data_IF_811763019088
#
_entry.id   IF_811763019088
#
_cell.length_a   1.000
_cell.length_b   1.000
_cell.length_c   1.000
_cell.angle_alpha   90.00
_cell.angle_beta   90.00
_cell.angle_gamma   90.00
#
_symmetry.space_group_name_H-M   'P 1'
#
loop_
_entity.id
_entity.type
_entity.pdbx_description
1 polymer ?
#
# COMPACT_ATOMS: atom_id res chain seq x y z
N UNK A 1 -16.10 3.77 5.45
CA UNK A 1 -15.70 2.62 6.08
C UNK A 1 -15.33 2.94 7.49
N UNK A 2 -14.94 2.12 8.36
CA UNK A 2 -14.45 2.27 9.96
C UNK A 2 -13.12 2.18 9.92
N UNK A 3 -12.36 2.68 10.75
CA UNK A 3 -10.89 2.92 10.89
C UNK A 3 -10.47 1.02 11.30
N UNK A 4 -11.31 0.57 11.91
CA UNK A 4 -10.91 -0.91 12.56
C UNK A 4 -11.36 -1.99 11.16
N UNK A 5 -12.48 -1.98 10.54
CA UNK A 5 -11.81 -2.70 9.23
C UNK A 5 -11.19 -2.67 8.26
N UNK A 6 -10.36 -1.09 8.48
CA UNK A 6 -9.50 -1.07 7.95
C UNK A 6 -8.14 -1.70 7.92
N UNK A 7 -7.67 -1.77 9.27
CA UNK A 7 -6.88 -2.61 9.76
C UNK A 7 -6.75 -4.12 10.37
N UNK A 8 -8.22 -4.42 10.19
CA UNK A 8 -8.75 -5.82 9.77
C UNK A 8 -7.95 -6.44 8.58
N UNK A 9 -8.35 -5.70 7.41
CA UNK A 9 -8.27 -6.18 6.04
C UNK A 9 -6.64 -6.39 5.89
N UNK A 10 -5.48 -5.17 6.70
CA UNK A 10 -4.27 -5.72 6.34
C UNK A 10 -3.81 -6.96 7.28
N UNK A 11 -4.22 -6.72 8.50
CA UNK A 11 -4.13 -7.95 9.32
C UNK A 11 -4.54 -9.40 8.89
N UNK A 12 -5.61 -9.49 7.25
CA UNK A 12 -6.05 -10.54 7.05
C UNK A 12 -5.60 -10.58 5.31
N UNK A 13 -4.70 -9.47 5.40
CA UNK A 13 -4.01 -10.02 4.25
C UNK A 13 -2.04 -10.34 4.69
N UNK A 14 -1.44 -10.03 5.38
CA UNK A 14 -0.53 -10.22 6.41
C UNK A 14 -0.44 -12.01 6.55
N UNK A 15 -1.71 -12.33 7.17
CA UNK A 15 -2.09 -13.84 7.41
C UNK A 15 -2.68 -14.91 6.42
N UNK A 16 -2.57 -14.36 5.66
CA UNK A 16 -2.98 -14.61 3.97
C UNK A 16 -1.51 -15.45 3.35
N UNK A 17 -0.48 -14.11 3.66
CA UNK A 17 1.34 -14.68 3.12
C UNK A 17 1.85 -15.75 3.67
N UNK A 18 0.97 -15.84 5.10
CA UNK A 18 1.39 -17.04 6.05
C UNK A 18 1.27 -18.45 6.02
N UNK A 19 0.16 -18.90 4.94
CA UNK A 19 -0.70 -19.93 4.37
C UNK A 19 0.06 -20.77 2.92
N UNK A 20 0.65 -19.26 2.29
CA UNK A 20 1.64 -19.59 1.34
C UNK A 20 2.50 -20.40 1.52
N UNK A 21 2.87 -20.29 2.77
CA UNK A 21 4.52 -20.57 3.05
C UNK A 21 4.76 -22.05 3.30
N UNK A 22 3.77 -22.91 1.88
CA UNK A 22 4.31 -24.17 2.32
C UNK A 22 4.99 -24.64 0.92
N UNK A 23 6.58 -24.32 1.07
CA UNK A 23 7.85 -24.26 -0.02
C UNK A 23 7.54 -25.48 -0.95
N UNK A 24 6.56 -25.52 -1.87
CA UNK A 24 7.23 -25.53 -3.41
C UNK A 24 8.07 -24.65 -3.71
N UNK A 25 9.36 -25.24 -4.56
CA UNK A 25 10.57 -24.67 -4.96
C UNK A 25 9.95 -23.37 -6.28
N UNK A 26 9.91 -22.66 -5.77
CA UNK A 26 8.88 -21.32 -5.94
C UNK A 26 10.04 -20.99 -7.52
N UNK A 27 9.65 -21.51 -8.45
CA UNK A 27 10.50 -20.24 -9.89
C UNK A 27 10.71 -19.10 -9.47
N UNK A 28 11.78 -18.54 -9.73
CA UNK A 28 12.05 -16.88 -9.71
C UNK A 28 11.34 -16.27 -10.28
N UNK A 29 10.31 -15.11 -9.99
CA UNK A 29 9.38 -14.84 -10.12
C UNK A 29 10.36 -13.56 -10.87
N UNK A 30 11.51 -13.45 -11.20
CA UNK A 30 12.25 -12.88 -11.95
C UNK A 30 12.64 -13.52 -13.04
N UNK A 31 13.48 -13.15 -13.87
CA UNK A 31 14.54 -13.64 -15.21
C UNK A 31 15.75 -13.88 -14.55
N UNK A 32 16.50 -12.67 -13.78
CA UNK A 32 17.78 -12.49 -13.24
C UNK A 32 17.75 -12.08 -11.49
N UNK A 33 18.92 -11.90 -10.79
CA UNK A 33 18.83 -11.19 -9.42
C UNK A 33 18.83 -10.29 -9.62
N UNK A 34 19.67 -9.42 -11.12
CA UNK A 34 19.46 -8.51 -11.44
C UNK A 34 18.28 -7.52 -12.06
N UNK A 35 17.48 -8.14 -12.92
CA UNK A 35 16.25 -7.36 -12.65
C UNK A 35 15.00 -7.44 -11.64
N UNK A 36 15.16 -8.66 -10.49
CA UNK A 36 14.64 -8.41 -9.20
C UNK A 36 14.96 -6.97 -8.95
N UNK A 37 16.70 -7.07 -8.80
CA UNK A 37 16.94 -5.64 -8.25
C UNK A 37 16.50 -4.33 -7.98
N UNK A 38 16.50 -4.14 -9.37
CA UNK A 38 16.04 -2.78 -10.57
C UNK A 38 14.29 -2.75 -9.96
N UNK A 39 13.60 -3.72 -10.42
CA UNK A 39 12.30 -3.63 -9.82
C UNK A 39 12.12 -3.58 -8.51
N UNK A 40 13.07 -4.09 -7.64
CA UNK A 40 12.48 -3.70 -6.45
C UNK A 40 13.21 -2.30 -5.98
N UNK A 41 13.84 -1.67 -6.64
CA UNK A 41 14.88 -0.30 -6.44
C UNK A 41 13.40 0.93 -7.12
N UNK A 42 12.95 0.56 -8.20
CA UNK A 42 11.86 1.33 -9.12
C UNK A 42 11.07 1.43 -7.91
N UNK A 43 9.88 0.11 -7.48
CA UNK A 43 8.95 0.20 -6.38
C UNK A 43 9.44 1.12 -5.25
N UNK A 44 10.35 0.80 -4.80
CA UNK A 44 10.82 1.41 -3.83
C UNK A 44 11.08 2.93 -4.17
N UNK A 45 11.97 3.77 -4.78
CA UNK A 45 11.48 4.69 -5.23
C UNK A 45 10.23 5.68 -5.78
N UNK A 46 9.29 4.39 -6.15
CA UNK A 46 7.85 4.89 -6.21
C UNK A 46 6.95 5.00 -5.05
N UNK A 47 6.98 4.42 -4.12
CA UNK A 47 6.78 4.32 -2.68
C UNK A 47 7.42 5.44 -2.22
N UNK A 48 8.46 6.10 -1.86
CA UNK A 48 8.95 7.31 -1.26
C UNK A 48 8.32 8.33 -2.14
N UNK A 49 8.30 8.32 -3.18
CA UNK A 49 7.84 9.49 -4.56
C UNK A 49 6.29 9.57 -3.88
N UNK A 50 5.40 8.65 -3.48
CA UNK A 50 3.98 8.44 -3.31
C UNK A 50 3.87 9.03 -1.83
N UNK A 51 4.84 8.64 -1.20
CA UNK A 51 4.97 8.72 0.43
C UNK A 51 4.67 10.02 0.93
N UNK A 52 6.37 11.06 -0.26
CA UNK A 52 6.13 12.44 0.36
C UNK A 52 5.30 12.78 -0.39
N UNK A 53 4.30 12.48 -1.21
CA UNK A 53 3.39 13.20 -2.19
C UNK A 53 2.29 13.29 -0.94
N UNK A 54 1.78 12.40 -0.34
CA UNK A 54 0.86 12.10 0.57
C UNK A 54 0.81 12.74 2.05
N UNK A 55 2.49 12.54 2.63
CA UNK A 55 2.33 13.68 3.77
C UNK A 55 1.66 15.27 3.35
N UNK A 56 2.53 15.42 2.15
CA UNK A 56 2.56 16.49 1.97
C UNK A 56 1.30 17.32 1.57
N UNK A 57 0.14 16.28 1.25
CA UNK A 57 -1.35 16.84 0.85
C UNK A 57 -1.95 16.83 2.38
N UNK A 58 -2.86 17.74 2.33
CA UNK A 58 -3.75 18.76 3.33
C UNK A 58 -5.16 17.32 3.33
N UNK A 59 -5.43 17.26 2.10
CA UNK A 59 -6.54 15.85 2.29
C UNK A 59 -6.31 14.91 2.73
N UNK A 60 -5.01 14.39 2.97
CA UNK A 60 -4.93 13.35 4.01
C UNK A 60 -4.60 13.73 5.45
N UNK A 61 -3.85 14.56 5.52
CA UNK A 61 -4.13 15.22 6.69
C UNK A 61 -5.74 15.33 7.62
N UNK A 62 -6.28 16.42 6.77
CA UNK A 62 -8.26 15.93 6.75
C UNK A 62 -8.55 14.64 7.44
N UNK A 63 -7.99 13.36 6.96
CA UNK A 63 -8.39 12.27 6.93
C UNK A 63 -8.09 11.74 8.10
N UNK A 64 -7.34 11.72 8.69
CA UNK A 64 -6.46 11.53 9.78
C UNK A 64 -7.29 12.27 10.80
N UNK A 65 -7.30 13.34 10.73
CA UNK A 65 -8.43 14.12 12.13
C UNK A 65 -10.25 13.64 11.88
N UNK A 66 -10.22 13.38 10.77
CA UNK A 66 -12.08 12.52 10.96
C UNK A 66 -11.73 11.43 11.81
N UNK A 67 -12.82 11.39 12.59
CA UNK A 67 -13.20 9.65 13.04
C UNK A 67 -13.66 8.47 12.31
N UNK A 68 -14.30 9.16 10.79
CA UNK A 68 -14.94 8.00 9.97
C UNK A 68 -14.85 8.83 8.81
N UNK A 69 -14.25 7.81 7.29
CA UNK A 69 -14.55 8.54 6.58
C UNK A 69 -15.46 7.65 6.11
N UNK A 70 -16.10 8.21 4.52
CA UNK A 70 -17.14 8.08 3.58
C UNK A 70 -16.70 7.79 2.19
N UNK A 71 -17.33 7.50 1.14
CA UNK A 71 -16.59 7.66 -0.14
C UNK A 71 -16.23 8.62 -0.77
N UNK A 72 -16.64 9.76 -0.38
CA UNK A 72 -16.78 10.76 -1.19
C UNK A 72 -15.46 11.44 -0.24
N UNK A 73 -15.07 11.01 1.00
CA UNK A 73 -13.93 11.87 1.81
C UNK A 73 -12.69 11.11 0.63
N UNK A 74 -12.79 9.82 0.42
CA UNK A 74 -11.91 8.80 -0.33
C UNK A 74 -11.49 9.17 -1.74
N UNK A 75 -12.61 9.80 -2.54
CA UNK A 75 -12.40 9.98 -3.81
C UNK A 75 -11.74 11.33 -3.48
N UNK A 76 -11.77 12.22 -2.67
CA UNK A 76 -11.50 13.78 -2.89
C UNK A 76 -9.69 13.43 -2.21
N UNK A 77 -9.42 12.75 -1.35
CA UNK A 77 -8.07 12.35 -1.16
C UNK A 77 -7.86 11.97 -2.52
N UNK A 78 -7.90 10.75 -3.05
CA UNK A 78 -7.41 10.30 -4.27
C UNK A 78 -7.23 11.08 -5.30
N UNK A 79 -8.23 12.28 -5.90
CA UNK A 79 -8.72 13.20 -6.39
C UNK A 79 -6.62 14.50 -6.16
N UNK A 80 -6.50 14.32 -5.29
CA UNK A 80 -5.52 15.37 -4.54
C UNK A 80 -4.33 14.87 -4.51
N UNK A 81 -3.84 13.64 -5.39
CA UNK A 81 -2.49 12.97 -5.46
C UNK A 81 -2.44 12.71 -6.42
N UNK A 82 -3.34 12.91 -7.81
CA UNK A 82 -3.60 13.02 -9.40
C UNK A 82 -2.74 14.14 -9.69
#
# INVERSE_FOLDING_TARGET
MNKKHFLNTYKKIDSLDEDKSKKTEQASLYRSEHDERLIKDFHYAKFQKNFNKVQQSDAFKSLLEKENWDDEDIQTFLNSLG
#
